data_IF_456149035145
#
_entry.id   IF_456149035145
#
_cell.length_a   1.000
_cell.length_b   1.000
_cell.length_c   1.000
_cell.angle_alpha   90.00
_cell.angle_beta   90.00
_cell.angle_gamma   90.00
#
_symmetry.space_group_name_H-M   'P 1'
#
loop_
_entity.id
_entity.type
_entity.pdbx_description
1 polymer ?
#
# COMPACT_ATOMS: atom_id res chain seq x y z
N UNK A 1 53.67 -27.90 -3.60
CA UNK A 1 53.06 -26.84 -3.93
C UNK A 1 51.48 -27.47 -4.19
N UNK A 2 50.19 -27.30 -3.32
CA UNK A 2 48.78 -27.26 -3.43
C UNK A 2 48.00 -26.19 -3.56
N UNK A 3 48.22 -25.44 -4.40
CA UNK A 3 47.40 -24.19 -4.62
C UNK A 3 45.99 -24.65 -4.59
N UNK A 4 45.01 -23.65 -3.61
CA UNK A 4 43.38 -24.00 -3.45
C UNK A 4 42.91 -23.59 -4.33
N UNK A 5 42.13 -24.47 -4.34
CA UNK A 5 40.59 -24.07 -5.48
C UNK A 5 39.54 -24.16 -4.50
N UNK A 6 39.37 -23.10 -3.51
CA UNK A 6 38.00 -22.73 -3.30
C UNK A 6 37.65 -21.55 -3.02
N UNK A 7 37.67 -20.79 -4.10
CA UNK A 7 37.08 -19.41 -3.96
C UNK A 7 35.90 -19.45 -5.11
N UNK A 8 35.42 -20.05 -5.26
CA UNK A 8 34.08 -19.56 -6.77
C UNK A 8 33.13 -20.29 -6.45
N UNK A 9 33.16 -21.67 -5.58
CA UNK A 9 31.64 -22.56 -4.87
C UNK A 9 30.85 -21.66 -4.22
N UNK A 10 31.73 -20.92 -3.23
CA UNK A 10 30.67 -20.14 -2.01
C UNK A 10 30.08 -19.15 -2.70
N UNK A 11 30.55 -18.39 -3.71
CA UNK A 11 30.11 -16.72 -4.09
C UNK A 11 29.25 -17.43 -4.95
N UNK A 12 29.32 -18.48 -6.20
CA UNK A 12 28.07 -19.02 -6.93
C UNK A 12 26.40 -19.66 -6.10
N UNK A 13 27.05 -19.87 -4.99
CA UNK A 13 25.74 -20.40 -4.03
C UNK A 13 25.20 -19.55 -3.32
N UNK A 14 25.90 -18.54 -2.82
CA UNK A 14 24.81 -17.51 -2.16
C UNK A 14 23.79 -17.23 -3.56
N UNK A 15 24.35 -16.49 -4.35
CA UNK A 15 24.03 -15.61 -5.77
C UNK A 15 22.69 -16.78 -6.08
N UNK A 16 23.15 -17.86 -6.27
CA UNK A 16 21.48 -19.04 -6.29
C UNK A 16 20.75 -18.96 -4.91
N UNK A 17 20.91 -18.85 -4.15
CA UNK A 17 20.28 -18.51 -2.43
C UNK A 17 19.31 -17.16 -2.69
N UNK A 18 19.89 -16.15 -3.10
CA UNK A 18 19.25 -14.94 -3.28
C UNK A 18 18.00 -15.07 -4.51
N UNK A 19 19.17 -15.49 -5.64
CA UNK A 19 17.87 -15.52 -7.06
C UNK A 19 16.62 -16.45 -6.45
N UNK A 20 16.74 -17.64 -5.55
CA UNK A 20 15.48 -18.23 -5.08
C UNK A 20 14.78 -17.40 -4.32
N UNK A 21 14.83 -16.72 -3.58
CA UNK A 21 14.19 -16.00 -1.95
C UNK A 21 13.87 -14.94 -3.30
N UNK A 22 13.70 -14.38 -4.35
CA UNK A 22 13.45 -13.39 -4.90
C UNK A 22 12.21 -13.90 -5.45
N UNK A 23 11.90 -15.36 -6.06
CA UNK A 23 11.51 -15.46 -6.98
C UNK A 23 10.21 -15.84 -5.94
N UNK A 24 10.15 -16.67 -4.76
CA UNK A 24 9.34 -17.13 -3.49
C UNK A 24 8.53 -15.95 -3.60
N UNK A 25 8.99 -14.84 -2.75
CA UNK A 25 8.35 -13.49 -2.79
C UNK A 25 7.16 -12.66 -3.79
N UNK A 26 8.12 -12.94 -5.15
CA UNK A 26 7.13 -12.18 -6.20
C UNK A 26 6.15 -13.29 -6.72
N UNK A 27 6.14 -14.72 -6.08
CA UNK A 27 4.53 -15.67 -6.18
C UNK A 27 3.82 -15.43 -5.12
N UNK A 28 3.81 -14.69 -4.08
CA UNK A 28 3.05 -14.15 -3.27
C UNK A 28 2.19 -13.47 -3.26
N UNK A 29 2.92 -12.45 -4.42
CA UNK A 29 2.01 -10.88 -4.35
C UNK A 29 0.56 -11.41 -5.86
N UNK A 30 0.01 -11.26 -5.35
CA UNK A 30 -1.09 -11.29 -6.63
C UNK A 30 -1.51 -9.60 -6.98
N UNK A 31 -1.26 -8.92 -7.93
CA UNK A 31 -1.93 -8.33 -8.85
C UNK A 31 -3.28 -7.79 -9.19
N UNK A 32 -4.33 -7.07 -8.27
CA UNK A 32 -5.71 -7.32 -8.84
C UNK A 32 -6.07 -5.85 -8.97
N UNK A 33 -6.86 -5.88 -9.60
CA UNK A 33 -7.44 -4.34 -10.59
C UNK A 33 -9.17 -4.33 -10.15
N UNK A 34 -8.84 -3.50 -9.42
CA UNK A 34 -10.93 -2.68 -9.16
C UNK A 34 -10.73 -1.33 -10.11
N UNK A 35 -12.00 -0.86 -10.12
CA UNK A 35 -12.13 0.15 -10.97
C UNK A 35 -11.44 1.44 -11.13
N UNK A 36 -10.88 2.11 -9.66
CA UNK A 36 -10.44 3.11 -9.89
C UNK A 36 -8.65 2.98 -8.76
N UNK A 37 -8.34 1.80 -8.69
CA UNK A 37 -6.95 1.05 -8.37
C UNK A 37 -6.67 -0.24 -8.91
N UNK A 38 -5.73 -0.38 -8.32
CA UNK A 38 -4.76 -1.48 -8.51
C UNK A 38 -3.75 -2.15 -7.33
N UNK A 39 -4.18 -3.14 -6.88
CA UNK A 39 -3.33 -3.19 -5.49
C UNK A 39 -2.75 -5.00 -5.75
N UNK A 40 -1.89 -4.27 -5.19
CA UNK A 40 -0.30 -5.61 -5.13
C UNK A 40 -0.64 -6.45 -4.05
N UNK A 41 -1.56 -7.61 -3.55
CA UNK A 41 -1.58 -7.94 -2.35
C UNK A 41 -1.17 -9.11 -2.19
N UNK A 42 -0.47 -9.14 -0.75
CA UNK A 42 0.55 -10.36 -0.74
C UNK A 42 -0.66 -11.23 0.61
N UNK A 43 -0.79 -12.24 -0.26
CA UNK A 43 -1.43 -13.68 0.18
C UNK A 43 -0.91 -14.10 1.54
N UNK A 44 0.36 -13.97 1.42
CA UNK A 44 0.89 -14.20 3.14
C UNK A 44 0.80 -13.42 4.16
N UNK A 45 0.88 -12.28 3.82
CA UNK A 45 1.24 -11.22 4.94
C UNK A 45 -0.71 -10.52 4.95
N UNK A 46 -1.31 -11.04 4.19
CA UNK A 46 -2.99 -10.77 4.00
C UNK A 46 -3.16 -9.13 4.19
N UNK A 47 -2.31 -8.37 3.81
CA UNK A 47 -2.74 -7.03 3.42
C UNK A 47 -1.96 -6.49 1.86
N UNK A 48 -2.01 -5.28 1.54
CA UNK A 48 -1.56 -4.60 0.18
C UNK A 48 -0.35 -4.42 0.43
N UNK A 49 0.49 -4.87 -0.24
CA UNK A 49 2.58 -3.94 -0.58
C UNK A 49 2.38 -2.74 -0.68
N UNK A 50 1.47 -3.01 -2.22
CA UNK A 50 1.34 -1.43 -2.85
C UNK A 50 0.07 -1.21 -3.34
N UNK A 51 -0.67 -0.34 -2.89
CA UNK A 51 -2.02 0.30 -3.82
C UNK A 51 -1.80 1.29 -5.07
N UNK A 52 -1.97 1.43 -6.10
CA UNK A 52 -1.82 2.49 -7.14
C UNK A 52 -3.21 2.96 -7.64
N UNK A 53 -3.15 4.26 -7.61
CA UNK A 53 -4.54 5.12 -8.28
C UNK A 53 -4.39 6.09 -8.81
N UNK A 54 -5.07 6.71 -9.45
CA UNK A 54 -4.85 7.84 -10.29
C UNK A 54 -6.41 8.83 -9.42
N UNK A 55 -5.92 10.33 -8.91
CA UNK A 55 -7.10 11.38 -9.16
C UNK A 55 -7.49 12.75 -10.29
N UNK A 56 -8.96 12.11 -10.08
CA UNK A 56 -8.98 13.09 -11.00
C UNK A 56 -10.58 14.15 -10.42
N UNK A 57 -10.59 15.23 -10.38
CA UNK A 57 -11.81 15.97 -9.97
C UNK A 57 -12.98 15.67 -9.95
N UNK A 58 -13.27 15.04 -11.13
CA UNK A 58 -14.90 14.18 -11.58
C UNK A 58 -14.54 13.13 -10.53
N UNK A 59 -14.01 12.50 -10.11
CA UNK A 59 -13.96 11.39 -9.14
C UNK A 59 -14.57 11.26 -7.58
N UNK A 60 -14.79 12.80 -7.36
CA UNK A 60 -15.04 13.23 -5.65
C UNK A 60 -16.15 14.59 -5.72
N UNK A 61 -16.44 15.25 -7.01
CA UNK A 61 -17.50 16.24 -6.80
C UNK A 61 -19.29 15.84 -6.93
N UNK A 62 -19.01 14.49 -6.67
CA UNK A 62 -20.72 14.10 -7.00
C UNK A 62 -20.91 14.41 -5.01
N UNK A 63 -22.65 14.22 -5.33
CA UNK A 63 -22.85 14.06 -3.46
C UNK A 63 -22.50 13.08 -2.74
N UNK A 64 -22.69 13.47 -1.82
CA UNK A 64 -22.04 12.37 -0.70
C UNK A 64 -22.74 11.30 -0.72
N UNK A 65 -22.81 10.12 -1.23
CA UNK A 65 -23.64 8.78 -1.36
C UNK A 65 -24.04 8.41 -0.11
N UNK A 66 -25.90 8.62 -0.22
CA UNK A 66 -26.35 8.58 1.20
C UNK A 66 -26.29 7.13 1.58
N UNK A 67 -25.66 6.64 2.13
CA UNK A 67 -25.77 4.99 2.98
C UNK A 67 -24.04 4.67 3.06
N UNK A 68 -23.53 5.94 4.01
CA UNK A 68 -22.09 4.92 4.24
C UNK A 68 -22.10 4.30 5.37
N UNK A 69 -23.13 4.43 6.29
CA UNK A 69 -23.43 4.12 7.40
C UNK A 69 -23.83 2.17 7.55
N UNK A 70 -23.10 1.72 7.04
CA UNK A 70 -23.23 -0.06 6.86
C UNK A 70 -22.54 -0.63 5.56
N UNK A 71 -21.65 -0.10 4.74
CA UNK A 71 -20.77 -0.91 4.16
C UNK A 71 -19.55 -1.41 4.92
N UNK A 72 -19.39 -2.66 4.94
CA UNK A 72 -18.62 -3.08 5.79
C UNK A 72 -17.06 -4.21 4.88
N UNK A 73 -16.18 -4.23 6.35
CA UNK A 73 -14.98 -4.12 4.69
C UNK A 73 -15.35 -6.21 4.73
N UNK A 74 -14.99 -5.86 3.26
CA UNK A 74 -15.40 -7.85 2.35
C UNK A 74 -14.01 -7.98 1.60
N UNK A 75 -14.20 -9.39 1.70
CA UNK A 75 -13.45 -9.62 0.73
C UNK A 75 -13.50 -9.22 -1.24
N UNK A 76 -12.35 -9.35 -1.51
CA UNK A 76 -12.21 -9.20 -2.96
C UNK A 76 -13.00 -10.17 -3.62
N UNK A 77 -13.70 -9.96 -4.36
CA UNK A 77 -14.24 -10.66 -5.57
C UNK A 77 -13.06 -11.87 -6.55
N UNK A 78 -12.00 -10.78 -6.48
CA UNK A 78 -10.77 -11.11 -7.78
C UNK A 78 -10.04 -11.98 -6.54
N UNK A 79 -9.98 -12.03 -5.15
CA UNK A 79 -9.23 -12.89 -4.22
C UNK A 79 -9.98 -13.58 -2.98
N UNK A 80 -11.29 -14.64 -3.51
CA UNK A 80 -11.80 -15.12 -2.02
C UNK A 80 -11.70 -15.47 -1.34
N UNK A 81 -10.25 -16.11 -1.60
CA UNK A 81 -9.79 -16.75 -0.50
C UNK A 81 -8.88 -16.26 0.76
N UNK A 82 -9.41 -14.98 1.04
CA UNK A 82 -9.27 -13.61 2.26
C UNK A 82 -10.19 -13.71 3.02
N UNK A 83 -11.63 -14.35 2.85
CA UNK A 83 -12.18 -14.25 3.40
C UNK A 83 -12.09 -14.38 4.64
N UNK A 84 -12.62 -13.96 5.41
CA UNK A 84 -12.37 -14.39 7.35
C UNK A 84 -11.22 -13.04 7.90
N UNK A 85 -11.08 -12.05 7.03
CA UNK A 85 -10.11 -11.07 7.53
C UNK A 85 -10.52 -10.05 8.00
N UNK A 86 -11.95 -9.82 7.94
CA UNK A 86 -13.09 -9.12 9.12
C UNK A 86 -13.11 -9.11 10.40
N UNK A 87 -12.78 -10.37 10.88
CA UNK A 87 -12.85 -10.66 12.52
C UNK A 87 -11.11 -10.79 13.15
N UNK A 88 -10.45 -10.66 11.74
CA UNK A 88 -8.78 -10.05 12.33
C UNK A 88 -8.57 -8.85 13.12
N UNK A 89 -9.18 -7.60 12.02
CA UNK A 89 -8.98 -6.44 13.22
C UNK A 89 -10.05 -6.07 13.99
N UNK A 90 -11.53 -7.10 14.82
CA UNK A 90 -12.03 -7.13 16.11
C UNK A 90 -10.88 -7.17 17.01
N UNK A 91 -11.20 -6.44 18.13
CA UNK A 91 -10.40 -6.17 19.23
C UNK A 91 -9.22 -5.89 19.01
N UNK A 92 -8.60 -5.10 18.15
CA UNK A 92 -6.98 -5.22 17.87
C UNK A 92 -7.15 -3.74 18.08
N UNK A 93 -5.84 -3.06 18.44
CA UNK A 93 -5.60 -2.14 18.55
C UNK A 93 -5.51 -0.90 17.50
N UNK A 94 -5.53 -1.62 16.23
CA UNK A 94 -5.08 -0.89 14.79
C UNK A 94 -6.74 -0.99 13.96
N UNK A 95 -6.71 -0.08 13.19
CA UNK A 95 -7.93 0.63 12.54
C UNK A 95 -7.47 -0.25 11.16
N UNK A 96 -8.39 -0.28 10.27
CA UNK A 96 -8.46 -0.76 9.31
C UNK A 96 -8.12 0.35 7.99
N UNK A 97 -6.87 0.87 7.82
CA UNK A 97 -6.30 2.47 7.43
C UNK A 97 -7.04 1.63 5.38
N UNK A 98 -7.05 2.51 4.83
CA UNK A 98 -7.83 2.04 3.40
C UNK A 98 -6.29 3.02 3.03
N UNK A 99 -5.49 2.46 1.95
CA UNK A 99 -4.39 2.94 0.74
C UNK A 99 -5.35 4.02 -0.40
N UNK A 100 -6.43 4.10 -0.40
CA UNK A 100 -7.36 5.15 -1.17
C UNK A 100 -8.97 4.82 -0.41
N UNK A 101 -8.76 6.15 -0.19
CA UNK A 101 -9.91 6.60 0.59
C UNK A 101 -11.25 6.45 -0.27
N UNK A 102 -12.41 6.00 0.57
CA UNK A 102 -13.73 6.03 -0.16
C UNK A 102 -14.15 7.30 -0.80
N UNK A 103 -13.74 8.46 -0.26
CA UNK A 103 -13.93 9.59 -0.11
C UNK A 103 -13.52 10.26 -1.58
N UNK A 104 -12.52 9.57 -1.82
CA UNK A 104 -11.90 9.94 -3.44
C UNK A 104 -12.57 8.58 -4.62
N UNK A 105 -14.01 8.39 -4.02
CA UNK A 105 -14.30 7.52 -5.09
C UNK A 105 -16.32 7.21 -5.04
N UNK A 106 -16.61 8.80 -4.19
CA UNK A 106 -18.08 9.34 -4.17
C UNK A 106 -19.01 9.40 -5.51
N UNK A 107 -18.53 9.48 -6.72
CA UNK A 107 -18.86 9.39 -8.10
C UNK A 107 -19.24 8.09 -8.84
N UNK A 108 -18.95 6.82 -8.32
CA UNK A 108 -18.76 5.74 -8.72
C UNK A 108 -19.43 4.47 -7.41
N UNK A 109 -20.23 4.72 -7.52
CA UNK A 109 -20.86 3.16 -6.41
C UNK A 109 -20.12 1.80 -6.49
N UNK A 110 -19.45 1.44 -7.36
CA UNK A 110 -19.29 0.10 -6.95
C UNK A 110 -17.33 0.41 -6.79
N UNK A 111 -16.94 1.46 -7.37
CA UNK A 111 -15.40 2.02 -7.17
C UNK A 111 -15.42 2.82 -5.60
N UNK A 112 -16.63 2.82 -4.78
CA UNK A 112 -16.80 3.37 -3.64
C UNK A 112 -17.06 2.37 -2.76
N UNK A 113 -17.69 0.94 -2.83
CA UNK A 113 -17.72 -0.11 -2.66
C UNK A 113 -16.38 -1.00 -2.53
N UNK A 114 -15.45 -0.91 -3.69
CA UNK A 114 -14.53 -1.79 -3.68
C UNK A 114 -13.13 -0.98 -2.81
N UNK A 115 -13.40 0.33 -2.20
CA UNK A 115 -12.50 0.82 -1.29
C UNK A 115 -12.45 0.37 0.04
N UNK A 116 -13.68 -0.16 0.10
CA UNK A 116 -13.86 -2.01 1.50
C UNK A 116 -13.03 -2.72 1.41
N UNK A 117 -12.93 -3.53 0.21
CA UNK A 117 -12.38 -4.49 0.21
C UNK A 117 -10.93 -4.62 0.89
N UNK A 118 -10.51 -5.89 1.07
CA UNK A 118 -9.56 -6.10 2.26
C UNK A 118 -8.01 -5.75 1.35
N UNK A 119 -8.46 -5.99 -0.04
CA UNK A 119 -7.02 -5.38 -1.05
C UNK A 119 -6.42 -4.20 -0.73
N UNK A 120 -7.37 -3.18 -0.39
CA UNK A 120 -6.84 -1.85 -0.19
C UNK A 120 -6.59 -1.62 1.35
N UNK A 121 -6.63 -2.55 2.30
CA UNK A 121 -6.51 -1.83 3.42
C UNK A 121 -5.53 -2.88 4.57
N UNK A 122 -5.23 -2.02 5.22
CA UNK A 122 -4.16 -2.46 6.23
C UNK A 122 -4.06 -2.21 7.71
N UNK A 123 -3.70 -2.69 8.44
CA UNK A 123 -3.69 -1.93 10.06
C UNK A 123 -2.90 -1.21 10.36
N UNK A 124 -3.35 -0.10 10.81
CA UNK A 124 -2.62 1.40 11.26
C UNK A 124 -2.89 1.38 12.77
N UNK A 125 -2.08 2.18 13.45
CA UNK A 125 -2.60 2.85 15.12
C UNK A 125 -3.65 3.90 14.76
N UNK A 126 -4.34 3.71 15.60
CA UNK A 126 -5.99 4.12 15.40
C UNK A 126 -5.46 6.22 15.30
N UNK A 127 -4.70 6.77 15.77
CA UNK A 127 -3.96 7.91 16.25
C UNK A 127 -3.63 8.29 14.74
N UNK A 128 -2.32 7.13 14.45
CA UNK A 128 -1.76 7.66 12.85
C UNK A 128 -2.67 7.83 12.14
N UNK A 129 -3.92 7.03 11.79
CA UNK A 129 -4.92 6.93 10.81
C UNK A 129 -5.95 7.64 10.96
N UNK A 130 -6.58 8.60 11.72
CA UNK A 130 -7.14 9.51 12.03
C UNK A 130 -6.84 10.38 12.00
N UNK A 131 -5.34 11.00 11.95
CA UNK A 131 -4.97 12.40 12.08
C UNK A 131 -3.92 12.07 10.51
N UNK A 132 -2.54 11.64 10.50
CA UNK A 132 -1.47 11.64 9.35
C UNK A 132 -1.62 11.38 8.47
N UNK A 133 -2.71 10.01 8.28
CA UNK A 133 -3.52 9.37 6.97
C UNK A 133 -4.22 9.89 6.37
N UNK A 134 -5.49 10.52 7.19
CA UNK A 134 -6.33 11.30 6.93
C UNK A 134 -6.30 12.65 5.92
N UNK A 135 -5.16 13.26 7.03
CA UNK A 135 -4.75 14.29 6.30
C UNK A 135 -4.23 14.10 4.91
N UNK A 136 -3.35 13.27 5.02
CA UNK A 136 -3.15 12.86 3.32
C UNK A 136 -3.91 12.66 2.40
N UNK A 137 -5.02 11.98 2.84
CA UNK A 137 -5.88 11.69 1.37
C UNK A 137 -6.58 13.17 1.77
N UNK A 138 -7.14 13.68 2.66
CA UNK A 138 -7.13 15.20 2.38
C UNK A 138 -6.73 16.12 1.17
N UNK A 139 -5.06 16.11 1.77
CA UNK A 139 -3.89 16.75 0.43
C UNK A 139 -3.94 16.21 -0.95
N UNK A 140 -4.01 14.95 -1.41
CA UNK A 140 -4.46 14.34 -2.47
C UNK A 140 -5.71 14.38 -2.93
N UNK A 141 -6.54 14.68 -2.56
CA UNK A 141 -7.67 15.80 -3.36
C UNK A 141 -7.71 17.06 -4.05
N UNK A 142 -6.94 17.68 -2.91
CA UNK A 142 -6.18 19.14 -2.98
C UNK A 142 -5.73 19.11 -4.10
N UNK A 143 -4.81 18.30 -4.72
CA UNK A 143 -3.86 18.39 -5.07
C UNK A 143 -4.15 17.87 -6.40
N UNK A 144 -5.31 17.00 -6.44
CA UNK A 144 -6.23 16.94 -7.83
C UNK A 144 -7.04 18.12 -8.16
N UNK A 145 -7.80 18.40 -7.23
CA UNK A 145 -8.60 19.96 -7.68
C UNK A 145 -7.31 20.91 -8.45
N UNK A 146 -6.74 21.01 -7.92
CA UNK A 146 -5.29 21.60 -8.18
C UNK A 146 -4.77 21.81 -9.31
N UNK A 147 -4.37 20.72 -9.76
CA UNK A 147 -3.57 19.99 -11.28
C UNK A 147 -4.27 19.21 -12.19
N UNK A 148 -5.53 19.22 -11.65
CA UNK A 148 -6.20 18.11 -12.51
C UNK A 148 -6.24 16.77 -11.95
N UNK A 149 -5.08 16.40 -12.10
CA UNK A 149 -4.59 15.03 -11.92
C UNK A 149 -3.86 14.57 -11.46
N UNK A 150 -3.48 13.70 -10.53
CA UNK A 150 -2.83 12.86 -9.80
C UNK A 150 -2.23 11.74 -9.81
N UNK A 151 -1.40 10.99 -9.54
CA UNK A 151 -0.86 10.04 -8.96
C UNK A 151 -0.36 9.84 -7.76
N UNK A 152 -0.89 8.59 -7.49
CA UNK A 152 -0.90 8.40 -6.06
C UNK A 152 -0.41 6.59 -6.06
N UNK A 153 0.96 6.31 -5.02
CA UNK A 153 1.51 5.06 -4.54
C UNK A 153 1.12 5.18 -2.88
N UNK A 154 0.55 4.37 -2.37
CA UNK A 154 0.32 4.04 -0.86
C UNK A 154 1.32 2.26 -0.91
N UNK A 155 2.67 2.20 -0.10
CA UNK A 155 2.93 1.32 -0.17
C UNK A 155 2.89 0.87 2.31
N UNK A 156 3.24 -0.67 2.07
CA UNK A 156 3.82 -0.98 3.46
C UNK A 156 4.98 -1.74 3.25
N UNK A 157 6.21 -1.75 4.30
CA UNK A 157 7.13 -2.44 4.28
C UNK A 157 7.44 -2.86 5.66
N UNK A 158 8.54 -4.09 6.20
CA UNK A 158 8.58 -4.59 6.95
C UNK A 158 7.28 -5.42 7.90
N UNK A 159 7.60 -5.82 8.92
CA UNK A 159 6.75 -6.63 9.62
C UNK A 159 6.79 -5.93 11.41
N UNK A 160 5.96 -5.56 11.99
CA UNK A 160 6.14 -5.01 13.28
C UNK A 160 5.47 -6.35 14.30
N UNK A 161 3.72 -6.43 13.86
CA UNK A 161 3.33 -7.26 14.58
C UNK A 161 2.46 -8.02 13.98
N UNK A 162 1.51 -9.17 14.44
CA UNK A 162 0.14 -10.02 14.02
C UNK A 162 -0.73 -9.34 14.50
N UNK A 163 -1.77 -9.54 13.62
CA UNK A 163 -3.37 -9.36 14.25
C UNK A 163 -4.17 -10.59 13.68
N UNK A 164 -5.40 -11.02 14.85
CA UNK A 164 -5.85 -11.79 14.42
C UNK A 164 -5.54 -12.72 15.28
N UNK A 165 -6.44 -14.18 14.72
CA UNK A 165 -6.39 -15.62 15.16
C UNK A 165 -6.33 -16.45 14.67
N UNK A 166 -7.09 -16.36 13.08
CA UNK A 166 -6.85 -17.53 11.90
C UNK A 166 -6.02 -17.18 10.87
N UNK A 167 -5.86 -15.83 10.28
CA UNK A 167 -5.32 -15.45 8.85
C UNK A 167 -3.82 -14.56 9.84
N UNK A 168 -3.57 -14.21 10.89
CA UNK A 168 -2.41 -13.72 10.86
C UNK A 168 -1.99 -12.20 9.62
N UNK A 169 -2.56 -11.66 9.74
CA UNK A 169 -2.25 -10.31 9.13
C UNK A 169 -1.47 -9.53 9.60
N UNK A 170 -0.55 -9.13 9.03
CA UNK A 170 0.85 -8.78 9.41
C UNK A 170 0.47 -7.05 9.49
N UNK A 171 0.70 -6.62 10.95
CA UNK A 171 1.18 -5.26 11.16
C UNK A 171 2.47 -4.82 10.12
N UNK A 172 2.52 -3.77 9.31
CA UNK A 172 3.83 -3.19 8.81
C UNK A 172 4.49 -2.32 10.08
N UNK A 173 5.77 -2.63 9.57
CA UNK A 173 6.48 -1.58 10.41
C UNK A 173 6.53 -0.31 9.59
N UNK A 174 6.57 -0.24 8.56
CA UNK A 174 6.08 1.23 7.80
C UNK A 174 5.14 1.44 6.78
N UNK A 175 4.75 2.33 6.66
CA UNK A 175 3.70 2.97 5.51
C UNK A 175 4.37 4.30 5.28
N UNK A 176 3.81 4.15 3.42
CA UNK A 176 3.95 5.06 2.83
C UNK A 176 3.89 5.77 2.08
N UNK A 177 3.61 6.99 1.50
CA UNK A 177 2.93 7.71 0.05
C UNK A 177 3.57 8.36 -0.63
N UNK A 178 3.20 8.27 -2.52
CA UNK A 178 4.11 9.29 -2.68
C UNK A 178 2.74 10.05 -3.97
N UNK A 179 2.91 10.93 -3.87
CA UNK A 179 1.74 12.09 -4.77
C UNK A 179 2.59 12.24 -5.30
N UNK A 180 2.52 12.03 -7.15
CA UNK A 180 3.55 12.53 -8.30
C UNK A 180 1.75 13.24 -8.90
N UNK A 181 2.87 14.43 -9.34
CA UNK A 181 1.93 15.44 -10.24
C UNK A 181 2.52 15.66 -11.50
N UNK A 182 1.45 15.06 -12.53
CA UNK A 182 2.04 15.03 -13.90
C UNK A 182 2.67 16.04 -14.23
N UNK A 183 2.01 17.41 -14.46
CA UNK A 183 1.82 18.67 -14.70
C UNK A 183 3.38 19.39 -14.29
N UNK A 184 3.47 18.78 -12.86
CA UNK A 184 5.18 19.89 -12.59
C UNK A 184 5.91 18.86 -12.56
N UNK A 185 6.23 17.22 -12.99
CA UNK A 185 6.92 16.10 -12.13
C UNK A 185 7.39 16.41 -11.32
N UNK A 186 6.32 16.99 -10.30
CA UNK A 186 7.18 16.67 -8.69
C UNK A 186 5.94 15.87 -7.74
N UNK A 187 7.24 14.30 -7.32
CA UNK A 187 6.99 14.05 -6.04
C UNK A 187 6.43 14.60 -4.72
N UNK A 188 5.41 14.29 -4.20
CA UNK A 188 5.42 14.48 -2.50
C UNK A 188 5.52 13.23 -1.79
N UNK A 189 6.59 12.59 -0.73
CA UNK A 189 6.52 11.71 -0.65
C UNK A 189 6.29 11.68 1.21
N UNK A 190 6.16 11.07 1.40
CA UNK A 190 5.54 10.49 3.19
C UNK A 190 5.87 9.42 3.22
N UNK A 191 6.17 9.04 4.91
CA UNK A 191 6.61 7.70 5.28
C UNK A 191 6.05 7.70 6.98
N UNK A 192 5.70 6.73 7.63
CA UNK A 192 5.29 6.67 8.64
C UNK A 192 5.99 5.40 9.15
N UNK A 193 6.91 5.37 10.68
CA UNK A 193 6.77 3.87 11.70
C UNK A 193 5.62 3.81 11.84
N UNK A 194 4.73 2.53 11.52
CA UNK A 194 3.76 2.28 11.83
C UNK A 194 3.54 1.44 13.03
N UNK A 195 3.39 2.39 14.34
CA UNK A 195 3.84 1.82 15.78
C UNK A 195 2.90 2.84 16.71
N UNK A 196 2.75 2.15 17.67
CA UNK A 196 2.06 2.80 18.70
C UNK A 196 3.02 3.06 20.15
N UNK A 197 2.72 3.91 21.28
CA UNK A 197 1.59 5.13 20.59
C UNK A 197 2.36 5.59 19.43
N UNK A 198 1.64 6.51 19.04
CA UNK A 198 1.39 7.35 17.90
C UNK A 198 1.54 8.69 18.39
N UNK A 199 2.01 9.53 18.51
CA UNK A 199 1.88 11.23 18.81
C UNK A 199 1.55 11.98 18.01
N UNK A 200 -0.20 12.11 18.92
CA UNK A 200 -1.42 12.82 17.61
C UNK A 200 -0.93 14.50 17.47
N UNK A 201 -0.32 15.26 18.52
CA UNK A 201 0.42 16.44 18.04
C UNK A 201 1.91 16.40 16.85
N UNK A 202 2.36 15.08 16.54
CA UNK A 202 2.69 15.82 15.30
C UNK A 202 2.19 16.15 14.08
N UNK A 203 2.92 16.33 13.12
CA UNK A 203 2.23 17.22 11.95
C UNK A 203 2.62 16.56 10.81
N UNK A 204 1.90 16.40 10.13
CA UNK A 204 2.39 15.63 8.24
C UNK A 204 3.41 16.26 7.89
N UNK A 205 3.67 17.73 8.23
CA UNK A 205 5.03 18.07 7.69
C UNK A 205 6.58 17.24 7.80
N UNK A 206 6.12 16.77 9.26
CA UNK A 206 7.49 15.83 9.90
C UNK A 206 8.11 14.72 9.06
N UNK A 207 6.53 14.34 8.32
CA UNK A 207 6.92 12.95 7.78
C UNK A 207 7.04 13.22 6.85
N UNK A 208 7.24 14.25 5.67
CA UNK A 208 7.67 14.46 4.43
C UNK A 208 9.16 14.64 4.35
N UNK A 209 9.50 13.07 3.13
CA UNK A 209 10.79 13.06 3.11
C UNK A 209 11.03 13.05 1.72
N UNK A 210 12.11 12.88 0.91
CA UNK A 210 12.76 12.70 -0.29
C UNK A 210 12.45 11.45 -0.87
N UNK A 211 12.44 11.67 -2.36
CA UNK A 211 11.68 10.45 -3.16
C UNK A 211 12.44 9.08 -2.80
N UNK A 212 14.22 9.47 -2.80
CA UNK A 212 15.03 8.08 -2.42
C UNK A 212 15.01 7.93 -1.59
N UNK A 213 14.28 8.11 -0.09
CA UNK A 213 14.14 7.95 0.85
C UNK A 213 13.28 7.19 0.75
N UNK A 214 11.92 7.14 -0.11
CA UNK A 214 10.81 5.81 -0.38
C UNK A 214 11.57 4.94 -0.87
N UNK A 215 11.83 5.13 -1.88
CA UNK A 215 12.80 3.80 -3.36
C UNK A 215 13.49 2.92 -2.10
N UNK A 216 14.57 3.89 -1.30
CA UNK A 216 15.59 2.94 -0.60
C UNK A 216 14.71 1.64 0.24
N UNK A 217 13.61 2.75 1.11
CA UNK A 217 12.76 1.67 2.17
C UNK A 217 12.17 0.94 1.91
N UNK A 218 11.53 0.74 0.75
CA UNK A 218 10.64 -0.16 -0.23
C UNK A 218 10.72 -0.91 -1.81
N UNK A 219 12.56 -0.07 -1.67
CA UNK A 219 13.19 -1.74 -2.87
C UNK A 219 12.14 -1.48 -4.03
N UNK A 220 12.13 0.24 -4.24
CA UNK A 220 11.00 0.35 -5.53
C UNK A 220 11.98 1.53 -6.45
N UNK A 221 12.02 2.05 -7.42
CA UNK A 221 12.20 2.92 -8.29
C UNK A 221 11.34 4.04 -9.00
N UNK A 222 11.37 4.62 -8.70
CA UNK A 222 10.11 5.96 -9.60
C UNK A 222 10.61 6.46 -10.56
N UNK A 223 10.23 6.33 -11.81
CA UNK A 223 10.49 7.26 -13.34
C UNK A 223 9.55 7.83 -13.80
N UNK A 224 9.23 9.09 -13.87
CA UNK A 224 8.36 9.83 -14.64
C UNK A 224 6.78 9.62 -13.86
N UNK A 225 6.63 9.05 -13.17
CA UNK A 225 5.24 9.04 -12.40
C UNK A 225 4.90 7.21 -12.72
N UNK A 226 6.21 6.50 -13.05
CA UNK A 226 6.17 5.04 -13.02
C UNK A 226 6.59 4.50 -11.82
N UNK A 227 6.05 3.12 -10.78
CA UNK A 227 6.94 2.55 -10.11
C UNK A 227 7.60 1.47 -11.00
N UNK A 228 8.88 1.08 -10.45
CA UNK A 228 8.88 -0.14 -10.39
C UNK A 228 9.80 -1.19 -9.70
N UNK A 229 9.31 -2.46 -9.64
CA UNK A 229 9.61 -2.91 -8.47
C UNK A 229 9.64 -4.34 -8.78
N UNK A 230 10.33 -5.66 -8.16
CA UNK A 230 9.87 -6.87 -8.31
C UNK A 230 8.92 -7.61 -8.44
N UNK A 231 7.84 -7.41 -7.47
CA UNK A 231 6.69 -7.93 -7.92
C UNK A 231 5.55 -7.02 -8.76
N UNK A 232 6.02 -5.73 -9.38
CA UNK A 232 5.30 -5.04 -10.03
C UNK A 232 5.34 -5.89 -11.25
N UNK A 233 6.62 -6.50 -11.84
CA UNK A 233 7.15 -7.13 -13.27
C UNK A 233 6.69 -7.97 -13.48
N UNK A 234 6.79 -8.73 -12.35
CA UNK A 234 6.00 -10.60 -11.85
C UNK A 234 4.29 -10.52 -12.41
N UNK A 235 3.96 -9.85 -13.72
CA UNK A 235 3.12 -10.38 -14.53
C UNK A 235 3.29 -11.73 -15.00
N UNK A 236 2.60 -12.89 -14.69
CA UNK A 236 2.42 -14.17 -15.66
C UNK A 236 1.89 -13.58 -16.76
N UNK A 237 2.23 -13.58 -18.21
CA UNK A 237 1.76 -13.71 -19.31
C UNK A 237 0.76 -14.61 -19.20
N UNK A 238 -0.19 -14.28 -19.58
CA UNK A 238 -1.91 -15.34 -20.36
C UNK A 238 -1.78 -15.09 -21.36
#
# INVERSE_FOLDING_TARGET
>A
MQKGIFSNTSKLMTIFLVVLSLNTYAQDIVKIRNQNFTSYFSKTQHIPVLVVYTLTPDMFNCIKMKGENGIKLAADPQLPDVTGLKDDYSNSLFDNAKMMAPEENTCDKDAFIESYYFTNVMPMPKNLYKAQWTALHAKETLKAKKFKKVKVFAGTVGRNWVIGKDNNVIVPEWCWKVIYIPSTDEYLCYEFHNIEPFNNKDKLANHKVDINVIESLAGVHFVNGVISAPYVTATPNN
#
